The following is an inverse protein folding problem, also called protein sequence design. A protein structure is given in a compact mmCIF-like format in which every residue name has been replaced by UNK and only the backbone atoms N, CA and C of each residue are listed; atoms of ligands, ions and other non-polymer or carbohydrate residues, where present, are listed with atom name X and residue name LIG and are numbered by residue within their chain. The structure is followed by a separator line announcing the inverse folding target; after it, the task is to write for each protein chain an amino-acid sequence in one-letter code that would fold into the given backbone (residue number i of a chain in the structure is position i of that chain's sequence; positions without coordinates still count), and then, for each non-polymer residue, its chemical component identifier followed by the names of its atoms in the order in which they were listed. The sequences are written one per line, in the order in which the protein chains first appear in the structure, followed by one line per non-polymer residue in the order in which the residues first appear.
data_IF_992285497350
#
_entry.id   IF_992285497350
#
_cell.length_a   1.000
_cell.length_b   1.000
_cell.length_c   1.000
_cell.angle_alpha   90.00
_cell.angle_beta   90.00
_cell.angle_gamma   90.00
#
_symmetry.space_group_name_H-M   'P 1'
#
loop_
_entity.id
_entity.type
_entity.pdbx_description
1 polymer ?
#
# COMPACT_ATOMS: atom_id res chain seq x y z
N UNK A 1 -1.50 18.02 15.28
CA UNK A 1 -1.08 18.57 16.75
C UNK A 1 -0.56 19.45 16.45
N UNK A 2 -0.60 20.20 17.89
CA UNK A 2 0.25 21.51 18.15
C UNK A 2 2.19 21.72 18.59
N UNK A 3 2.78 21.81 18.09
CA UNK A 3 4.23 22.34 18.29
C UNK A 3 4.78 22.18 19.70
N UNK A 4 3.50 21.99 20.45
CA UNK A 4 4.23 22.06 22.01
C UNK A 4 4.06 20.26 22.38
N UNK A 5 2.59 20.10 21.68
CA UNK A 5 3.06 18.36 22.19
C UNK A 5 4.15 17.50 21.42
N UNK A 6 4.09 17.64 20.09
CA UNK A 6 5.82 17.16 19.46
C UNK A 6 7.03 17.51 20.23
N UNK A 7 7.31 18.57 20.62
CA UNK A 7 8.54 19.09 21.38
C UNK A 7 8.47 18.40 22.91
N UNK A 8 7.22 17.75 23.53
CA UNK A 8 7.07 17.27 24.82
C UNK A 8 7.72 15.90 24.82
N UNK A 9 7.12 15.20 23.14
CA UNK A 9 7.29 14.07 22.84
C UNK A 9 9.21 13.98 22.87
N UNK A 10 9.62 14.80 22.47
CA UNK A 10 11.21 14.61 22.16
C UNK A 10 11.64 14.92 23.11
N UNK A 11 11.68 15.67 24.19
CA UNK A 11 12.53 15.67 25.40
C UNK A 11 11.95 14.12 26.22
N UNK A 12 10.95 13.43 25.97
CA UNK A 12 10.68 12.39 26.69
C UNK A 12 11.73 11.26 26.56
N UNK A 13 12.18 11.06 25.29
CA UNK A 13 12.69 9.89 24.66
C UNK A 13 14.53 10.35 24.45
N UNK A 14 14.67 11.86 25.51
CA UNK A 14 15.97 12.01 25.54
C UNK A 14 16.18 11.76 26.94
N UNK A 15 15.25 11.86 27.86
CA UNK A 15 15.42 11.43 29.28
C UNK A 15 15.67 10.51 29.64
N UNK A 16 16.57 10.12 30.85
CA UNK A 16 16.88 8.67 31.19
C UNK A 16 16.16 8.12 31.35
N UNK A 17 16.34 6.69 30.99
CA UNK A 17 15.13 5.48 31.19
C UNK A 17 15.69 4.65 32.68
N UNK A 18 14.64 4.89 33.25
CA UNK A 18 14.61 3.94 34.83
C UNK A 18 15.68 2.66 34.43
N UNK A 19 16.49 2.36 35.35
CA UNK A 19 17.44 0.90 34.85
C UNK A 19 16.18 -0.11 35.12
N UNK A 20 15.36 -0.35 35.27
CA UNK A 20 14.01 -1.48 35.67
C UNK A 20 14.33 -2.32 34.12
N UNK A 21 14.04 -3.47 33.73
CA UNK A 21 13.51 -4.36 32.68
C UNK A 21 12.39 -3.97 32.31
N UNK A 22 11.07 -3.64 33.19
CA UNK A 22 9.73 -3.42 32.47
C UNK A 22 9.90 -1.58 31.73
N UNK A 23 10.66 -0.96 32.49
CA UNK A 23 10.97 0.60 32.21
C UNK A 23 10.95 0.58 30.75
N UNK A 24 12.70 0.03 30.23
CA UNK A 24 13.34 -0.15 29.38
C UNK A 24 12.11 -0.57 28.46
N UNK A 25 11.45 -2.21 28.33
CA UNK A 25 10.81 -2.81 27.70
C UNK A 25 10.02 -1.89 27.31
N UNK A 26 9.24 -1.03 28.24
CA UNK A 26 7.95 -0.05 27.79
C UNK A 26 8.75 1.11 26.83
N UNK A 27 9.80 1.75 27.40
CA UNK A 27 10.81 2.79 26.83
C UNK A 27 10.89 2.45 24.89
N UNK A 28 11.52 1.37 24.64
CA UNK A 28 11.56 0.54 23.33
C UNK A 28 10.59 0.29 22.42
N UNK A 29 9.09 -0.30 23.35
CA UNK A 29 8.03 0.06 22.74
C UNK A 29 7.43 1.52 22.52
N UNK A 30 7.58 2.27 22.91
CA UNK A 30 7.32 3.73 22.48
C UNK A 30 7.96 4.09 21.77
N UNK A 31 9.32 3.94 21.34
CA UNK A 31 10.17 4.65 20.62
C UNK A 31 9.83 3.23 19.03
N UNK A 32 9.48 2.25 18.82
CA UNK A 32 9.00 1.39 18.25
C UNK A 32 7.69 1.73 17.52
N UNK A 33 6.64 2.18 18.22
CA UNK A 33 5.37 3.18 18.26
C UNK A 33 5.25 4.48 17.25
N UNK A 34 6.49 5.19 17.78
CA UNK A 34 7.03 6.12 17.31
C UNK A 34 7.40 6.48 15.86
N UNK A 35 8.68 5.37 15.72
CA UNK A 35 9.37 4.91 14.41
C UNK A 35 7.78 4.63 13.22
N UNK A 36 7.05 3.64 13.81
CA UNK A 36 5.98 3.00 13.30
C UNK A 36 5.09 4.23 12.79
N UNK A 37 4.53 5.35 13.39
CA UNK A 37 3.57 6.07 13.09
C UNK A 37 4.51 7.34 11.92
N UNK A 38 5.71 8.07 12.70
CA UNK A 38 6.38 8.53 11.11
C UNK A 38 6.73 7.99 9.71
N UNK A 39 6.60 6.78 10.35
CA UNK A 39 6.81 6.04 8.62
C UNK A 39 5.24 6.11 7.83
N UNK A 40 4.67 5.49 8.95
CA UNK A 40 2.98 6.27 7.94
C UNK A 40 2.32 7.27 8.05
N UNK A 41 2.93 8.57 8.73
CA UNK A 41 2.35 10.21 8.31
C UNK A 41 3.27 10.50 7.27
N UNK A 42 4.23 9.95 6.76
CA UNK A 42 5.69 10.15 5.60
C UNK A 42 4.87 9.75 4.38
N UNK A 43 4.18 8.25 4.47
CA UNK A 43 3.43 8.11 3.62
C UNK A 43 2.54 8.80 3.30
N UNK A 44 2.00 9.21 4.19
CA UNK A 44 0.21 10.11 3.67
C UNK A 44 0.87 11.58 2.92
N UNK A 45 2.06 12.39 3.66
CA UNK A 45 2.41 13.23 2.74
C UNK A 45 2.85 12.93 1.47
N UNK A 46 3.71 12.10 1.33
CA UNK A 46 4.55 11.82 0.24
C UNK A 46 3.07 12.01 -1.05
N UNK A 47 2.19 11.07 -0.63
CA UNK A 47 0.76 11.50 -1.88
C UNK A 47 0.21 12.47 -2.02
N UNK A 48 0.31 13.94 -1.32
CA UNK A 48 -0.16 14.91 -1.37
C UNK A 48 0.44 15.76 -1.78
N UNK A 49 1.66 15.85 -2.45
CA UNK A 49 2.41 16.68 -3.39
C UNK A 49 2.13 16.20 -5.09
N UNK A 50 1.55 15.57 -5.48
CA UNK A 50 1.17 14.86 -6.77
C UNK A 50 -0.05 15.33 -7.22
N UNK A 51 -0.73 15.46 -6.66
CA UNK A 51 -2.51 15.49 -6.43
C UNK A 51 -3.20 17.29 -6.24
N UNK A 52 -4.08 17.01 -7.18
CA UNK A 52 -4.48 18.45 -6.63
C UNK A 52 -6.26 17.53 -5.94
N UNK A 53 -5.77 17.71 -5.15
CA UNK A 53 -6.60 16.56 -4.47
C UNK A 53 -8.22 17.22 -3.82
N UNK A 54 -9.30 16.76 -4.57
CA UNK A 54 -10.98 16.62 -4.20
C UNK A 54 -10.55 16.95 -2.58
N UNK A 55 -11.93 17.63 -2.39
CA UNK A 55 -11.81 18.68 -0.73
C UNK A 55 -11.90 17.55 0.09
N UNK A 56 -13.13 16.40 -0.47
CA UNK A 56 -13.36 15.41 0.50
C UNK A 56 -12.30 14.37 0.97
N UNK A 57 -11.05 14.12 -0.03
CA UNK A 57 -10.01 13.24 0.39
C UNK A 57 -8.75 13.76 1.80
N UNK A 58 -9.14 15.04 1.51
CA UNK A 58 -8.30 16.36 2.66
C UNK A 58 -8.32 16.20 4.14
N UNK A 59 -10.37 15.97 4.07
CA UNK A 59 -11.14 15.59 5.05
C UNK A 59 -10.54 14.31 5.86
N UNK A 60 -10.48 13.24 4.76
CA UNK A 60 -10.31 12.04 5.69
C UNK A 60 -9.10 11.47 6.00
N UNK A 61 -7.59 11.90 4.99
CA UNK A 61 -6.66 12.15 5.63
C UNK A 61 -6.46 12.66 6.84
N UNK A 62 -7.07 13.99 6.97
CA UNK A 62 -6.53 14.68 8.31
C UNK A 62 -7.01 14.32 9.46
N UNK A 63 -8.18 12.88 9.57
CA UNK A 63 -8.99 11.75 10.39
C UNK A 63 -7.92 11.16 10.58
N UNK A 64 -7.41 10.33 9.71
CA UNK A 64 -6.61 9.61 10.01
C UNK A 64 -5.41 9.99 10.52
N UNK A 65 -4.78 11.45 10.37
CA UNK A 65 -3.53 12.14 10.93
C UNK A 65 -3.90 12.20 12.39
N UNK A 66 -4.93 12.55 12.69
CA UNK A 66 -5.48 12.94 13.86
C UNK A 66 -5.61 11.57 14.50
N UNK A 67 -5.95 10.65 14.18
CA UNK A 67 -5.98 9.46 14.73
C UNK A 67 -4.59 8.96 15.11
N UNK A 68 -3.97 8.94 14.47
CA UNK A 68 -2.31 8.18 14.26
C UNK A 68 -1.97 9.49 15.92
N UNK A 69 -2.13 10.47 15.34
CA UNK A 69 -1.35 11.40 17.18
C UNK A 69 -1.91 11.22 18.20
N UNK A 70 -3.61 10.51 18.21
CA UNK A 70 -3.98 10.45 18.85
C UNK A 70 -3.58 8.73 20.13
N UNK A 71 -3.21 8.24 18.87
CA UNK A 71 -2.64 6.78 19.53
C UNK A 71 -0.89 7.21 20.06
N UNK A 72 -0.45 8.27 19.27
CA UNK A 72 0.39 8.19 19.94
C UNK A 72 0.56 8.95 21.40
N UNK A 73 -0.34 9.73 21.21
CA UNK A 73 -0.46 10.72 22.71
C UNK A 73 -0.96 9.54 24.13
N UNK A 74 -1.50 8.52 24.07
CA UNK A 74 -1.98 7.30 24.36
C UNK A 74 -0.64 6.60 24.85
N UNK A 75 0.18 6.65 23.99
CA UNK A 75 1.50 5.62 24.60
C UNK A 75 2.59 6.31 25.08
N UNK A 76 2.44 7.41 25.27
CA UNK A 76 3.38 8.24 26.02
C UNK A 76 2.95 8.62 27.04
N UNK A 77 1.70 9.06 27.17
CA UNK A 77 0.83 9.09 28.38
C UNK A 77 0.79 7.50 29.19
N UNK A 78 0.81 6.65 28.35
CA UNK A 78 0.90 5.27 29.30
C UNK A 78 2.28 5.11 29.66
N UNK A 79 3.65 5.32 28.96
CA UNK A 79 4.84 5.50 29.50
C UNK A 79 5.26 6.87 30.98
N UNK A 80 4.64 7.49 30.88
CA UNK A 80 4.68 8.78 31.56
C UNK A 80 4.35 8.44 32.89
N UNK A 81 3.17 7.69 33.21
CA UNK A 81 2.07 7.34 34.75
C UNK A 81 3.26 6.30 34.67
N UNK A 82 4.28 5.71 34.57
CA UNK A 82 5.25 4.82 35.13
C UNK A 82 4.85 3.66 35.40
N UNK A 83 3.40 3.44 34.71
CA UNK A 83 3.31 1.90 34.96
C UNK A 83 3.52 1.15 33.34
N UNK A 84 4.96 0.83 33.74
CA UNK A 84 5.60 -0.13 32.82
C UNK A 84 4.89 -1.83 32.28
N UNK A 85 3.94 -1.81 32.64
CA UNK A 85 3.48 -3.32 32.48
C UNK A 85 2.32 -3.03 31.89
N UNK A 86 1.60 -2.12 31.37
CA UNK A 86 0.85 -1.64 30.39
C UNK A 86 1.30 -1.12 29.34
N UNK A 87 0.32 -1.93 28.21
CA UNK A 87 1.21 -1.50 27.06
C UNK A 87 -0.69 -1.10 26.01
N UNK A 88 -0.21 0.11 25.11
CA UNK A 88 -1.39 0.52 24.27
C UNK A 88 -1.57 -0.58 23.30
N UNK A 89 -2.15 -1.81 23.74
CA UNK A 89 -2.07 -2.63 22.62
C UNK A 89 -3.51 -2.82 21.37
N UNK A 90 -4.27 -1.70 21.33
CA UNK A 90 -5.05 -1.24 20.06
C UNK A 90 -4.22 -0.85 19.07
N UNK A 91 -3.65 -1.15 18.30
CA UNK A 91 -3.38 -0.42 17.03
C UNK A 91 -4.20 0.41 16.26
N UNK A 92 -3.99 1.56 16.14
CA UNK A 92 -4.83 2.48 15.04
C UNK A 92 -4.50 1.15 13.59
N UNK A 93 -5.41 0.85 12.80
CA UNK A 93 -5.33 0.07 12.05
C UNK A 93 -4.71 0.24 10.89
N UNK A 94 -3.35 0.19 10.53
CA UNK A 94 -3.25 0.21 9.39
C UNK A 94 -4.30 -0.39 8.05
N UNK A 95 -5.36 -1.12 8.55
CA UNK A 95 -6.20 -1.67 7.28
C UNK A 95 -7.16 -0.66 6.97
N UNK A 96 -7.17 0.38 8.11
CA UNK A 96 -7.76 1.92 7.80
C UNK A 96 -7.17 2.76 7.26
N UNK A 97 -5.85 3.16 7.53
CA UNK A 97 -5.00 3.73 6.35
C UNK A 97 -4.29 2.81 5.17
N UNK A 98 -4.96 1.69 4.91
CA UNK A 98 -4.48 1.38 4.08
C UNK A 98 -6.14 0.63 3.70
N UNK A 99 -7.29 1.20 3.58
CA UNK A 99 -8.08 1.15 2.18
C UNK A 99 -7.23 1.56 1.40
N UNK A 100 -7.79 0.18 0.70
CA UNK A 100 -6.61 0.40 -0.87
C UNK A 100 -7.11 1.60 -1.35
N UNK A 101 -5.96 2.34 -1.58
CA UNK A 101 -6.38 3.84 -2.11
C UNK A 101 -7.17 3.38 -3.21
N UNK A 102 -8.49 4.01 -3.17
CA UNK A 102 -9.20 3.96 -4.61
C UNK A 102 -8.03 3.91 -5.68
N UNK A 103 -7.70 2.99 -6.49
CA UNK A 103 -6.77 2.95 -7.02
C UNK A 103 -6.93 4.26 -8.08
N UNK A 104 -5.85 5.53 -8.30
CA UNK A 104 -6.76 6.72 -8.90
C UNK A 104 -6.84 6.12 -10.26
N UNK A 105 -8.56 6.23 -10.63
CA UNK A 105 -9.04 5.51 -11.78
C UNK A 105 -8.36 5.93 -12.51
N UNK A 106 -7.77 6.50 -13.16
CA UNK A 106 -6.61 7.70 -13.49
C UNK A 106 -5.46 6.79 -13.95
N UNK A 107 -4.52 6.23 -12.81
CA UNK A 107 -3.28 5.20 -12.61
C UNK A 107 -3.70 4.16 -13.84
N UNK A 108 -5.04 3.51 -12.84
CA UNK A 108 -5.18 2.07 -13.52
C UNK A 108 -5.35 2.01 -15.53
N UNK A 109 -6.31 3.35 -15.39
CA UNK A 109 -6.69 3.55 -17.15
C UNK A 109 -5.18 3.84 -17.53
N UNK A 110 -4.03 4.91 -17.19
CA UNK A 110 -3.28 5.12 -17.94
C UNK A 110 -2.40 3.80 -18.00
N UNK A 111 -1.58 2.96 -16.87
CA UNK A 111 -1.17 1.56 -17.15
C UNK A 111 -1.61 0.89 -18.45
N UNK A 112 -3.45 0.54 -17.55
CA UNK A 112 -3.95 -0.14 -18.99
C UNK A 112 -3.52 0.29 -20.39
N UNK A 113 -4.00 1.95 -20.61
CA UNK A 113 -3.36 2.41 -21.55
C UNK A 113 -1.93 1.98 -22.53
N UNK A 114 -1.32 2.14 -21.85
CA UNK A 114 -0.08 1.96 -21.93
C UNK A 114 0.47 0.39 -22.50
N UNK A 115 -0.41 -0.75 -21.45
CA UNK A 115 -0.41 -1.84 -22.03
C UNK A 115 -0.82 -1.87 -23.42
N UNK A 116 -2.05 -1.57 -23.77
CA UNK A 116 -2.49 -1.71 -25.12
C UNK A 116 -1.95 -1.10 -26.46
N UNK A 117 -1.64 0.16 -25.90
CA UNK A 117 -0.51 0.42 -27.13
C UNK A 117 0.53 0.02 -27.61
N UNK A 118 1.35 -0.87 -26.22
CA UNK A 118 2.53 -2.08 -26.81
C UNK A 118 2.15 -3.11 -27.22
N UNK A 119 0.69 -3.38 -27.10
CA UNK A 119 0.39 -4.70 -27.18
C UNK A 119 -0.16 -4.36 -29.14
N UNK A 120 -0.06 -3.24 -29.48
CA UNK A 120 -0.36 -3.03 -30.90
C UNK A 120 1.34 -3.52 -31.66
N UNK A 121 1.96 -3.53 -31.15
CA UNK A 121 3.43 -3.65 -31.21
C UNK A 121 4.15 -4.81 -30.91
N UNK A 122 3.91 -6.20 -30.37
CA UNK A 122 4.47 -7.16 -29.56
C UNK A 122 5.90 -7.23 -29.37
N UNK A 123 6.26 -6.96 -30.86
CA UNK A 123 7.47 -7.27 -31.07
C UNK A 123 8.41 -6.49 -30.96
N UNK A 124 8.40 -4.76 -30.56
CA UNK A 124 8.57 -4.12 -30.11
C UNK A 124 8.79 -3.83 -28.94
N UNK A 125 8.49 -5.17 -27.68
CA UNK A 125 8.58 -4.91 -26.48
C UNK A 125 9.46 -5.35 -25.88
N UNK A 126 10.30 -4.74 -25.08
CA UNK A 126 11.51 -4.70 -23.78
C UNK A 126 11.16 -4.98 -22.73
N UNK A 127 9.97 -4.10 -22.13
CA UNK A 127 9.84 -4.45 -21.01
C UNK A 127 7.90 -3.85 -20.80
N UNK A 128 7.32 -4.03 -20.16
CA UNK A 128 6.36 -3.85 -19.55
C UNK A 128 6.20 -2.85 -18.81
N UNK A 129 5.22 -1.87 -18.98
CA UNK A 129 4.78 -1.32 -18.06
C UNK A 129 4.28 -1.37 -16.54
N UNK A 130 5.37 -1.02 -15.72
CA UNK A 130 4.81 -1.64 -14.47
C UNK A 130 3.60 -0.94 -13.94
N UNK A 131 2.77 -2.07 -13.28
CA UNK A 131 1.42 -1.85 -12.66
C UNK A 131 1.80 -0.87 -11.64
N UNK A 132 1.25 0.42 -11.20
CA UNK A 132 1.00 1.21 -9.82
C UNK A 132 1.76 0.59 -8.91
N UNK A 133 2.14 0.65 -8.00
CA UNK A 133 2.51 -0.18 -7.01
C UNK A 133 1.68 0.34 -5.88
N UNK A 134 0.86 -1.16 -5.26
CA UNK A 134 0.16 -1.68 -3.99
C UNK A 134 0.64 -2.11 -3.70
N UNK A 135 1.11 -1.88 -2.10
CA UNK A 135 1.60 -2.83 -0.87
C UNK A 135 0.62 -4.03 -0.63
N UNK A 136 1.51 -5.64 -0.60
CA UNK A 136 1.08 -6.40 -0.71
C UNK A 136 0.22 -6.49 0.94
N UNK A 137 -1.35 -7.01 0.64
CA UNK A 137 -1.97 -7.04 2.49
C UNK A 137 -1.72 -8.36 2.50
N UNK A 138 -1.08 -9.05 2.55
CA UNK A 138 -0.58 -10.65 3.13
C UNK A 138 1.04 -10.92 3.83
N UNK A 139 0.78 -11.13 4.81
CA UNK A 139 2.01 -11.16 5.47
C UNK A 139 2.46 -12.22 5.07
N UNK A 140 4.09 -12.13 4.58
CA UNK A 140 4.70 -13.01 4.52
C UNK A 140 4.79 -13.59 2.86
N UNK A 141 4.17 -12.45 2.04
CA UNK A 141 4.13 -12.64 0.59
C UNK A 141 5.79 -12.07 0.00
N UNK A 142 6.26 -13.41 -0.28
CA UNK A 142 7.92 -13.20 -0.79
C UNK A 142 7.57 -13.36 -2.85
N UNK A 143 6.12 -13.85 -2.97
CA UNK A 143 5.92 -14.20 -4.39
C UNK A 143 5.61 -13.05 -5.35
N UNK A 144 7.08 -12.13 -5.32
CA UNK A 144 6.86 -10.98 -5.79
C UNK A 144 7.35 -11.04 -7.22
N UNK A 145 7.02 -10.73 -8.37
CA UNK A 145 7.96 -10.50 -9.93
C UNK A 145 9.01 -9.56 -9.35
N UNK A 146 10.36 -9.93 -9.22
CA UNK A 146 11.59 -9.49 -9.22
C UNK A 146 11.38 -8.01 -9.58
N UNK A 147 11.15 -7.92 -10.88
CA UNK A 147 11.59 -6.71 -12.04
C UNK A 147 10.07 -5.78 -11.71
N UNK A 148 9.16 -6.25 -11.23
CA UNK A 148 7.57 -4.56 -10.81
C UNK A 148 7.57 -4.70 -9.88
N UNK A 149 7.92 -5.85 -8.91
CA UNK A 149 7.77 -5.33 -7.34
C UNK A 149 6.02 -6.14 -6.76
N UNK A 150 5.22 -6.66 -7.97
CA UNK A 150 3.86 -6.85 -7.66
C UNK A 150 3.81 -8.43 -7.69
N UNK A 151 2.66 -8.69 -7.11
CA UNK A 151 2.11 -10.35 -6.32
C UNK A 151 0.73 -9.96 -6.94
N UNK A 152 0.12 -11.34 -7.13
CA UNK A 152 -1.59 -11.65 -7.20
C UNK A 152 -2.28 -10.49 -6.18
N UNK A 153 -1.79 -10.95 -5.26
CA UNK A 153 -3.23 -10.11 -4.42
C UNK A 153 -2.85 -8.77 -4.46
N UNK A 154 -1.57 -7.92 -4.85
CA UNK A 154 -1.53 -6.56 -5.11
C UNK A 154 -2.35 -6.23 -6.63
N UNK A 155 -2.29 -7.45 -7.66
CA UNK A 155 -3.08 -6.93 -8.77
C UNK A 155 -4.35 -6.91 -8.32
N UNK A 156 -4.78 -8.13 -7.21
CA UNK A 156 -6.48 -8.05 -7.51
C UNK A 156 -7.09 -7.25 -6.40
N UNK A 157 -6.34 -6.73 -5.40
CA UNK A 157 -6.45 -5.39 -4.53
C UNK A 157 -6.81 -4.12 -6.17
N UNK A 158 -6.11 -4.22 -6.97
CA UNK A 158 -5.89 -3.15 -8.22
C UNK A 158 -7.07 -3.64 -9.09
N UNK A 159 -7.78 -4.64 -9.24
CA UNK A 159 -8.62 -4.94 -9.85
C UNK A 159 -10.02 -4.71 -9.51
N UNK A 160 -9.76 -5.28 -8.34
CA UNK A 160 -11.40 -4.79 -7.48
C UNK A 160 -11.55 -3.19 -7.30
N UNK A 161 -10.12 -2.42 -6.90
CA UNK A 161 -10.58 -1.30 -6.96
C UNK A 161 -10.65 -0.27 -8.36
N UNK A 162 -10.68 -1.03 -9.19
CA UNK A 162 -11.04 -0.47 -10.57
C UNK A 162 -12.57 -0.38 -10.85
N UNK A 163 -13.23 -0.69 -10.17
CA UNK A 163 -14.58 -0.52 -10.36
C UNK A 163 -14.86 -1.33 -11.62
N UNK A 164 -14.53 -2.19 -12.36
CA UNK A 164 -15.09 -2.58 -13.94
C UNK A 164 -15.97 -3.81 -13.75
N UNK A 165 -17.07 -3.11 -14.72
CA UNK A 165 -18.44 -3.69 -14.72
C UNK A 165 -18.06 -4.90 -15.61
N UNK A 166 -18.66 -5.99 -15.62
CA UNK A 166 -18.64 -7.16 -16.62
C UNK A 166 -17.97 -7.32 -17.14
N UNK A 167 -19.14 -6.72 -18.21
CA UNK A 167 -18.21 -7.00 -19.81
C UNK A 167 -16.85 -6.09 -20.22
N UNK A 168 -16.46 -5.34 -18.83
CA UNK A 168 -15.02 -4.47 -18.77
C UNK A 168 -13.76 -5.64 -18.83
N UNK A 169 -14.32 -6.58 -17.38
CA UNK A 169 -13.22 -7.43 -17.22
C UNK A 169 -13.10 -8.54 -17.79
N UNK A 170 -14.23 -8.86 -18.62
CA UNK A 170 -14.07 -10.20 -19.99
C UNK A 170 -13.18 -9.58 -20.57
N UNK A 171 -13.43 -7.89 -21.28
CA UNK A 171 -12.50 -7.94 -22.44
C UNK A 171 -10.65 -7.68 -21.72
N UNK A 172 -10.46 -7.48 -20.41
CA UNK A 172 -9.54 -7.41 -20.02
C UNK A 172 -8.86 -9.00 -19.76
N UNK A 173 -9.38 -9.63 -19.00
CA UNK A 173 -9.20 -11.08 -19.62
C UNK A 173 -9.05 -11.54 -21.08
N UNK A 174 -9.49 -11.69 -21.62
CA UNK A 174 -9.05 -11.89 -22.74
C UNK A 174 -8.20 -10.83 -23.75
N UNK A 175 -7.96 -9.53 -23.02
CA UNK A 175 -6.42 -9.08 -23.47
C UNK A 175 -5.20 -9.49 -22.52
N UNK A 176 -5.38 -10.22 -21.63
CA UNK A 176 -4.63 -10.65 -20.70
C UNK A 176 -3.98 -12.88 -21.18
N UNK A 177 -4.41 -12.44 -22.02
CA UNK A 177 -4.58 -14.15 -22.37
C UNK A 177 -3.11 -14.22 -22.76
N UNK A 178 -2.71 -15.29 -22.33
CA UNK A 178 -1.15 -15.88 -22.97
C UNK A 178 -0.60 -15.70 -24.04
N UNK A 179 -1.77 -16.49 -24.67
CA UNK A 179 -1.44 -16.18 -26.26
C UNK A 179 -1.17 -15.22 -27.17
N UNK A 180 -1.78 -13.96 -26.60
CA UNK A 180 -1.50 -12.74 -27.09
C UNK A 180 -0.17 -12.57 -27.03
N UNK A 181 0.46 -12.51 -26.37
CA UNK A 181 1.79 -12.05 -25.48
C UNK A 181 3.13 -13.03 -26.15
N UNK A 182 2.43 -14.10 -26.65
CA UNK A 182 3.21 -15.47 -27.32
C UNK A 182 4.30 -15.07 -28.20
N UNK A 183 4.23 -13.27 -28.81
CA UNK A 183 4.70 -12.48 -30.46
C UNK A 183 5.36 -12.20 -29.48
N UNK A 184 5.81 -11.84 -28.10
CA UNK A 184 7.03 -10.93 -27.30
C UNK A 184 8.39 -11.93 -28.16
N UNK A 185 9.07 -10.71 -28.43
CA UNK A 185 10.98 -11.80 -28.82
C UNK A 185 11.54 -11.98 -27.65
N UNK A 186 12.21 -13.30 -27.13
CA UNK A 186 13.51 -13.21 -26.27
C UNK A 186 14.14 -11.81 -26.29
N UNK A 187 15.02 -11.85 -25.07
CA UNK A 187 14.53 -12.36 -24.01
C UNK A 187 13.43 -12.18 -23.03
N UNK A 188 12.52 -10.94 -23.64
CA UNK A 188 11.40 -10.27 -23.01
C UNK A 188 10.00 -11.12 -22.93
N UNK A 189 9.95 -12.21 -23.82
CA UNK A 189 8.90 -12.84 -23.44
C UNK A 189 8.58 -13.65 -21.89
N UNK A 190 9.52 -13.99 -21.19
CA UNK A 190 9.19 -14.65 -20.04
C UNK A 190 8.45 -13.85 -19.01
N UNK A 191 9.25 -12.87 -19.20
CA UNK A 191 8.64 -11.93 -18.34
C UNK A 191 7.63 -10.87 -18.76
N UNK A 192 7.07 -10.87 -19.63
CA UNK A 192 5.92 -10.54 -20.27
C UNK A 192 4.89 -11.56 -20.51
N UNK A 193 4.99 -12.86 -20.11
CA UNK A 193 4.07 -14.03 -20.24
C UNK A 193 4.19 -14.37 -18.76
N UNK A 194 5.05 -14.62 -17.89
CA UNK A 194 4.54 -14.23 -16.15
C UNK A 194 3.42 -13.26 -15.57
N UNK A 195 3.58 -11.53 -16.37
CA UNK A 195 2.58 -10.43 -15.54
C UNK A 195 1.38 -11.08 -16.59
N UNK A 196 1.20 -11.85 -17.88
CA UNK A 196 -0.08 -11.51 -18.04
C UNK A 196 -0.46 -13.17 -17.66
N UNK A 197 0.20 -13.99 -16.86
CA UNK A 197 -0.31 -15.64 -16.50
C UNK A 197 -0.85 -14.74 -14.95
N UNK A 198 -0.05 -14.03 -14.29
CA UNK A 198 -1.20 -13.40 -13.03
C UNK A 198 -2.20 -12.39 -13.17
N UNK A 199 -2.21 -11.64 -13.81
CA UNK A 199 -3.51 -10.85 -14.41
C UNK A 199 -4.42 -11.51 -14.59
N UNK A 200 -4.43 -12.49 -15.49
CA UNK A 200 -5.27 -13.76 -16.05
C UNK A 200 -5.86 -14.24 -14.85
N UNK A 201 -4.74 -14.96 -14.10
CA UNK A 201 -5.49 -15.70 -12.42
C UNK A 201 -6.15 -15.07 -11.60
N UNK A 202 -5.90 -13.56 -11.83
CA UNK A 202 -6.44 -12.63 -10.70
C UNK A 202 -7.71 -12.64 -11.54
N UNK A 203 -8.48 -12.06 -12.76
CA UNK A 203 -9.46 -11.55 -13.40
C UNK A 203 -10.21 -12.97 -14.24
N UNK A 204 -9.79 -14.03 -13.85
CA UNK A 204 -10.62 -15.38 -14.20
C UNK A 204 -11.87 -15.44 -12.76
N UNK A 205 -10.95 -15.67 -11.65
CA UNK A 205 -12.31 -15.49 -10.56
C UNK A 205 -12.71 -14.29 -10.41
N UNK A 206 -12.58 -12.96 -10.78
CA UNK A 206 -13.43 -12.05 -10.74
C UNK A 206 -14.73 -12.03 -11.87
N UNK A 207 -14.23 -12.48 -12.78
CA UNK A 207 -15.30 -12.53 -14.02
C UNK A 207 -16.09 -13.50 -13.63
N UNK A 208 -15.71 -15.22 -12.72
CA UNK A 208 -16.77 -15.86 -12.65
C UNK A 208 -17.85 -15.55 -11.30
N UNK A 209 -17.08 -15.25 -10.27
CA UNK A 209 -17.37 -14.22 -9.11
C UNK A 209 -19.29 -13.45 -9.09
N UNK A 210 -19.02 -13.00 -10.80
CA UNK A 210 -20.44 -12.19 -10.90
C UNK A 210 -21.74 -12.58 -11.47
N UNK A 211 -21.75 -13.51 -11.06
CA UNK A 211 -23.08 -14.38 -11.59
C UNK A 211 -24.01 -14.44 -10.60
#
# INVERSE_FOLDING_TARGET
MDHHTWNRFSRLLDAPVDPCVEAIKHWQYVHTERSRVDNLLAEICDDTDTFDASESWAIEQEAIVAELYRHLDEVYKTFERGDHTKFITHKPSAAKLLNPLPVPKYAFKEWLKQCRKMSEKPELIRQLPRPPFIPCSKVGCDDTLASSKTCVHSLEIFYRGAELNHKELIKERNFWHPDRWSRVPQPHRQEVERMAILVFQVLQPLCDGIR
#
